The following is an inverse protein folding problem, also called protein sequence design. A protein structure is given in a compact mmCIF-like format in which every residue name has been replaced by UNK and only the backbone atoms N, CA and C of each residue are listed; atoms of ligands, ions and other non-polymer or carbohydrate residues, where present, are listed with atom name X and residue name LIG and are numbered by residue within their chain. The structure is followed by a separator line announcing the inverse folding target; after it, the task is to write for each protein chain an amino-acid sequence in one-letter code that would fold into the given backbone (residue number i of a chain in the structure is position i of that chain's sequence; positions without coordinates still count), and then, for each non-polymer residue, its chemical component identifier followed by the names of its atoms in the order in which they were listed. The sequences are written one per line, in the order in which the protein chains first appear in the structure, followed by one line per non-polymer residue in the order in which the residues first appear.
data_IF_386750998215
#
_entry.id   IF_386750998215
#
_cell.length_a   1.000
_cell.length_b   1.000
_cell.length_c   1.000
_cell.angle_alpha   90.00
_cell.angle_beta   90.00
_cell.angle_gamma   90.00
#
_symmetry.space_group_name_H-M   'P 1'
#
loop_
_entity.id
_entity.type
_entity.pdbx_description
1 polymer ?
#
# COMPACT_ATOMS: atom_id res chain seq x y z
N UNK A 1 10.90 15.27 23.42
CA UNK A 1 10.15 17.05 23.83
C UNK A 1 10.07 16.54 25.20
N UNK A 2 10.60 17.79 25.58
CA UNK A 2 11.00 17.62 27.16
C UNK A 2 9.83 17.50 28.08
N UNK A 3 8.25 18.25 27.45
CA UNK A 3 7.84 18.52 28.83
C UNK A 3 6.03 17.78 28.14
N UNK A 4 6.05 17.48 27.14
CA UNK A 4 4.67 16.72 26.70
C UNK A 4 5.15 15.99 25.40
N UNK A 5 4.86 14.49 25.59
CA UNK A 5 4.95 13.77 24.61
C UNK A 5 3.47 14.06 23.37
N UNK A 6 3.46 13.10 22.53
CA UNK A 6 2.59 13.11 21.64
C UNK A 6 1.24 12.79 21.88
N UNK A 7 1.53 11.88 22.92
CA UNK A 7 -0.27 11.42 23.56
C UNK A 7 -1.13 12.59 24.64
N UNK A 8 -0.04 13.52 25.11
CA UNK A 8 0.00 14.43 26.05
C UNK A 8 -0.35 15.77 25.00
N UNK A 9 -0.20 15.93 23.78
CA UNK A 9 -0.27 16.89 23.07
C UNK A 9 -1.66 16.92 22.41
N UNK A 10 -2.11 15.07 22.54
CA UNK A 10 -3.31 15.05 21.67
C UNK A 10 -4.69 15.24 22.82
N UNK A 11 -4.38 15.22 24.37
CA UNK A 11 -5.34 15.05 25.21
C UNK A 11 -5.34 16.71 25.13
N UNK A 12 -4.27 17.67 25.45
CA UNK A 12 -4.63 19.03 25.44
C UNK A 12 -5.52 19.73 24.77
N UNK A 13 -5.27 19.23 23.06
CA UNK A 13 -5.89 19.96 21.84
C UNK A 13 -7.47 19.01 21.73
N UNK A 14 -8.05 18.26 22.32
CA UNK A 14 -9.21 17.65 22.84
C UNK A 14 -10.01 18.04 23.82
N UNK A 15 -9.44 18.65 24.83
CA UNK A 15 -9.84 18.91 25.68
C UNK A 15 -9.53 21.19 25.76
N UNK A 16 -8.90 21.33 24.44
CA UNK A 16 -9.04 23.16 24.36
C UNK A 16 -10.74 22.96 23.47
N UNK A 17 -11.27 24.61 24.09
CA UNK A 17 -12.10 25.04 22.99
C UNK A 17 -11.67 26.04 22.13
N UNK A 18 -10.44 25.71 21.83
CA UNK A 18 -9.77 26.69 20.04
C UNK A 18 -10.67 26.15 19.05
N UNK A 19 -10.85 27.00 18.72
CA UNK A 19 -11.54 26.73 16.82
C UNK A 19 -12.20 24.99 16.91
N UNK A 20 -11.54 24.14 15.82
CA UNK A 20 -12.35 22.64 15.72
C UNK A 20 -11.35 22.12 16.22
N UNK A 21 -10.27 22.25 17.39
CA UNK A 21 -9.41 21.86 18.21
C UNK A 21 -10.05 20.13 18.94
N UNK A 22 -11.01 20.16 18.97
CA UNK A 22 -11.72 19.12 19.53
C UNK A 22 -11.87 18.05 18.59
N UNK A 23 -12.21 18.19 17.04
CA UNK A 23 -12.21 17.61 16.27
C UNK A 23 -11.25 17.51 14.84
N UNK A 24 -10.65 18.27 15.03
CA UNK A 24 -9.58 18.25 13.66
C UNK A 24 -8.86 16.86 13.74
N UNK A 25 -8.49 16.12 12.52
CA UNK A 25 -7.79 14.85 12.41
C UNK A 25 -6.59 15.43 12.90
N UNK A 26 -5.87 14.37 13.92
CA UNK A 26 -4.36 14.42 14.17
C UNK A 26 -3.71 13.13 13.97
N UNK A 27 -2.50 13.45 13.12
CA UNK A 27 -1.94 12.14 13.38
C UNK A 27 -0.87 11.98 14.09
N UNK A 28 -0.30 10.58 13.72
CA UNK A 28 1.51 10.70 14.16
C UNK A 28 2.23 10.44 13.06
N UNK A 29 3.39 10.92 13.30
CA UNK A 29 4.50 10.90 12.47
C UNK A 29 5.75 10.30 13.22
N UNK A 30 6.47 9.12 13.05
CA UNK A 30 7.14 8.28 13.36
C UNK A 30 7.94 7.91 13.04
N UNK A 31 9.24 7.40 13.56
CA UNK A 31 10.82 6.98 13.07
C UNK A 31 10.94 5.51 13.64
N UNK A 32 9.76 5.38 14.91
CA UNK A 32 10.01 3.84 15.27
C UNK A 32 9.08 2.73 14.47
N UNK A 33 9.52 2.04 13.95
CA UNK A 33 8.74 0.69 13.48
C UNK A 33 8.08 0.05 14.09
N UNK A 34 8.21 0.03 15.46
CA UNK A 34 7.81 -0.81 15.99
C UNK A 34 6.30 -0.55 17.38
N UNK A 35 6.21 0.53 16.50
CA UNK A 35 4.70 1.20 17.23
C UNK A 35 3.61 1.09 16.32
N UNK A 36 2.89 -0.34 17.37
CA UNK A 36 1.10 -0.69 17.07
C UNK A 36 0.56 0.30 16.60
N UNK A 37 -0.02 0.46 14.94
CA UNK A 37 -0.62 1.95 14.56
C UNK A 37 -2.29 1.46 15.56
N UNK A 38 -2.77 0.14 16.09
CA UNK A 38 -3.21 0.29 16.95
C UNK A 38 -3.38 1.34 18.36
N UNK A 39 -2.79 1.00 18.76
CA UNK A 39 -2.14 1.88 20.10
C UNK A 39 -2.56 3.56 19.63
N UNK A 40 -1.58 4.18 18.81
CA UNK A 40 -2.35 5.65 18.43
C UNK A 40 -3.81 5.79 17.72
N UNK A 41 -4.21 4.76 17.24
CA UNK A 41 -6.01 4.81 16.70
C UNK A 41 -6.55 4.58 17.95
N UNK A 42 -6.46 3.76 19.06
CA UNK A 42 -7.28 3.66 20.58
C UNK A 42 -6.78 4.71 21.19
N UNK A 43 -5.74 5.82 21.08
CA UNK A 43 -5.65 6.91 21.79
C UNK A 43 -6.15 8.08 21.28
N UNK A 44 -6.70 8.21 20.03
CA UNK A 44 -7.71 8.84 19.08
C UNK A 44 -6.84 9.96 17.95
N UNK A 45 -5.81 9.52 17.55
CA UNK A 45 -5.07 9.49 16.44
C UNK A 45 -5.63 9.22 15.24
N UNK A 46 -6.03 10.01 14.37
CA UNK A 46 -6.67 9.21 13.01
C UNK A 46 -5.99 8.44 12.05
N UNK A 47 -4.67 8.73 12.10
CA UNK A 47 -3.60 7.41 11.59
C UNK A 47 -2.34 8.30 11.98
N UNK A 48 -1.59 7.06 11.74
CA UNK A 48 -0.09 6.60 11.72
C UNK A 48 0.93 6.61 10.36
N UNK A 49 1.59 7.88 9.84
CA UNK A 49 2.65 7.30 9.07
C UNK A 49 4.28 7.61 9.66
N UNK A 50 4.74 6.72 8.97
CA UNK A 50 6.50 5.81 9.00
C UNK A 50 7.52 6.59 8.60
N UNK A 51 8.41 7.46 9.05
CA UNK A 51 9.53 7.76 8.22
C UNK A 51 10.72 6.65 8.46
N UNK A 52 10.89 6.95 6.77
CA UNK A 52 10.96 7.99 6.09
C UNK A 52 10.13 7.48 4.84
N UNK A 53 9.05 8.75 4.46
CA UNK A 53 7.68 8.70 3.87
C UNK A 53 8.36 9.58 2.35
N UNK A 54 7.74 9.01 0.98
CA UNK A 54 7.50 10.40 -0.20
C UNK A 54 6.76 11.28 0.06
N UNK A 55 6.87 12.11 -0.58
CA UNK A 55 5.87 13.33 -0.49
C UNK A 55 4.38 12.44 -1.42
N UNK A 56 4.42 12.18 -2.22
CA UNK A 56 3.05 10.81 -2.41
C UNK A 56 2.41 10.40 -1.08
N UNK A 57 3.21 9.40 -1.16
CA UNK A 57 2.88 9.13 0.17
C UNK A 57 2.16 9.61 1.42
N UNK A 58 2.83 11.20 1.81
CA UNK A 58 2.15 12.02 2.86
C UNK A 58 0.93 12.34 2.33
N UNK A 59 0.92 13.39 1.08
CA UNK A 59 -0.48 13.15 0.25
C UNK A 59 -1.71 12.32 0.34
N UNK A 60 -1.15 11.26 -0.27
CA UNK A 60 -2.32 10.00 -0.10
C UNK A 60 -3.08 9.68 1.35
N UNK A 61 -1.92 10.16 2.26
CA UNK A 61 -2.04 9.55 3.63
C UNK A 61 -2.96 11.05 4.12
N UNK A 62 -2.49 12.02 3.64
CA UNK A 62 -3.45 13.36 4.11
C UNK A 62 -4.81 13.29 3.13
N UNK A 63 -5.23 13.12 1.97
CA UNK A 63 -5.88 13.22 1.27
C UNK A 63 -7.19 12.53 2.07
N UNK A 64 -6.90 10.21 2.76
CA UNK A 64 -7.14 9.61 3.39
C UNK A 64 -7.75 10.08 4.91
N UNK A 65 -7.49 11.23 5.21
CA UNK A 65 -8.12 11.80 6.19
C UNK A 65 -8.45 12.97 6.41
N UNK A 66 -8.69 13.70 5.28
CA UNK A 66 -9.64 15.11 5.16
C UNK A 66 -10.80 14.84 4.44
N UNK A 67 -10.59 13.71 3.21
CA UNK A 67 -11.52 13.34 2.57
C UNK A 67 -12.74 12.31 3.02
N UNK A 68 -12.54 11.37 3.71
CA UNK A 68 -13.10 10.35 4.25
C UNK A 68 -13.03 9.54 3.10
N UNK A 69 -12.28 8.76 3.18
CA UNK A 69 -11.79 7.63 1.97
C UNK A 69 -12.48 7.98 0.34
N UNK A 70 -11.98 8.83 0.23
CA UNK A 70 -12.14 8.50 -1.52
C UNK A 70 -12.01 8.15 -1.73
N UNK A 71 -12.58 6.93 -2.63
CA UNK A 71 -12.77 5.48 -3.13
C UNK A 71 -11.93 6.15 -4.54
N UNK A 72 -10.72 5.36 -4.88
CA UNK A 72 -9.52 6.55 -5.50
C UNK A 72 -8.50 6.61 -5.57
N UNK A 73 -7.92 6.51 -4.47
CA UNK A 73 -6.14 6.88 -4.34
C UNK A 73 -5.60 5.50 -3.79
N UNK A 74 -4.67 4.97 -5.01
CA UNK A 74 -3.91 3.87 -4.64
C UNK A 74 -3.29 3.92 -3.21
N UNK A 75 -3.39 3.02 -2.40
CA UNK A 75 -2.38 2.49 -0.95
C UNK A 75 -0.97 2.49 -1.51
N UNK A 76 -0.51 1.92 -2.78
CA UNK A 76 0.71 2.06 -3.66
C UNK A 76 1.25 3.12 -3.74
N UNK A 77 2.69 3.35 -3.95
CA UNK A 77 3.73 4.14 -4.48
C UNK A 77 4.36 3.47 -5.45
N UNK A 78 4.14 3.79 -6.66
CA UNK A 78 5.01 3.08 -7.79
C UNK A 78 6.46 4.09 -8.08
N UNK A 79 6.77 4.89 -7.72
CA UNK A 79 7.51 6.30 -8.11
C UNK A 79 8.75 5.34 -7.55
N UNK A 80 9.22 4.90 -6.97
CA UNK A 80 10.33 4.31 -6.24
C UNK A 80 10.92 3.03 -7.14
N UNK A 81 9.50 2.31 -7.31
CA UNK A 81 9.46 1.15 -8.86
C UNK A 81 9.91 1.51 -9.48
N UNK A 82 9.65 2.35 -10.38
CA UNK A 82 9.95 3.20 -11.41
C UNK A 82 11.33 4.07 -11.26
N UNK A 83 12.09 4.59 -10.88
CA UNK A 83 13.13 5.03 -10.59
C UNK A 83 14.29 3.63 -10.71
N UNK A 84 13.74 2.67 -10.05
CA UNK A 84 14.87 1.78 -10.61
C UNK A 84 15.06 0.97 -12.33
N UNK A 85 13.98 1.36 -13.25
CA UNK A 85 13.79 0.92 -14.78
C UNK A 85 13.08 1.34 -15.34
N UNK A 86 13.63 1.37 -16.67
CA UNK A 86 13.12 2.09 -17.88
C UNK A 86 11.73 1.04 -18.50
N UNK A 87 11.71 -0.17 -18.42
CA UNK A 87 10.98 -0.79 -18.76
C UNK A 87 10.08 -0.68 -17.77
N UNK A 88 9.12 0.11 -17.68
CA UNK A 88 7.74 -0.11 -16.38
C UNK A 88 6.95 -1.18 -16.97
N UNK A 89 6.69 -1.85 -18.31
CA UNK A 89 5.65 -3.08 -18.60
C UNK A 89 6.19 -4.38 -17.90
N UNK A 90 7.47 -4.31 -18.17
CA UNK A 90 8.16 -5.43 -17.46
C UNK A 90 8.29 -5.54 -16.09
N UNK A 91 8.59 -4.67 -15.36
CA UNK A 91 7.99 -4.19 -13.97
C UNK A 91 6.89 -4.21 -13.48
N UNK A 92 5.82 -4.00 -14.13
CA UNK A 92 4.47 -4.20 -13.43
C UNK A 92 4.36 -5.63 -13.78
N UNK A 93 4.42 -6.25 -14.85
CA UNK A 93 4.25 -7.59 -15.15
C UNK A 93 4.58 -8.87 -14.04
N UNK A 94 6.12 -8.41 -13.81
CA UNK A 94 6.82 -9.04 -12.82
C UNK A 94 5.82 -8.69 -11.20
N UNK A 95 5.42 -7.59 -10.81
CA UNK A 95 5.13 -7.25 -10.17
C UNK A 95 3.29 -8.00 -9.49
N UNK A 96 2.56 -7.84 -10.76
CA UNK A 96 1.57 -8.70 -11.23
C UNK A 96 1.52 -10.07 -10.52
N UNK A 97 2.98 -11.17 -11.19
CA UNK A 97 2.80 -12.38 -11.11
C UNK A 97 3.11 -13.03 -10.26
N UNK A 98 4.48 -11.91 -9.10
CA UNK A 98 5.23 -12.44 -8.28
C UNK A 98 3.79 -12.31 -7.04
N UNK A 99 2.98 -11.11 -7.46
CA UNK A 99 1.94 -11.06 -6.24
C UNK A 99 0.57 -11.79 -6.38
N UNK A 100 0.32 -12.71 -7.37
CA UNK A 100 -0.84 -13.67 -7.73
C UNK A 100 0.05 -14.95 -7.06
N UNK A 101 1.45 -15.54 -7.08
CA UNK A 101 1.64 -16.21 -6.56
C UNK A 101 1.55 -16.23 -5.29
N UNK A 102 2.33 -15.17 -4.95
CA UNK A 102 1.94 -14.91 -2.74
C UNK A 102 0.40 -15.25 -2.39
N UNK A 103 -0.20 -14.50 -3.84
CA UNK A 103 -1.61 -14.53 -3.00
C UNK A 103 -2.51 -16.32 -2.76
N UNK A 104 -1.43 -16.92 -3.74
CA UNK A 104 -2.00 -18.47 -4.09
C UNK A 104 -1.24 -19.04 -2.77
N UNK A 105 -0.46 -18.96 -2.38
CA UNK A 105 0.64 -19.43 -1.63
C UNK A 105 -0.04 -19.22 -0.28
N UNK A 106 -0.41 -17.93 0.15
CA UNK A 106 -1.04 -17.43 1.59
C UNK A 106 -2.34 -17.88 1.41
N UNK A 107 -3.07 -18.45 0.29
CA UNK A 107 -4.33 -19.18 0.57
C UNK A 107 -4.19 -20.66 0.94
N UNK A 108 -2.67 -21.16 0.36
CA UNK A 108 -3.07 -22.55 0.88
C UNK A 108 -2.10 -22.49 2.26
N UNK A 109 -1.53 -21.36 3.06
CA UNK A 109 -1.10 -21.63 3.82
C UNK A 109 -1.97 -21.26 5.13
N UNK A 110 -2.94 -20.58 4.98
CA UNK A 110 -4.06 -20.11 5.45
C UNK A 110 -5.08 -21.52 5.64
N UNK A 111 -5.38 -21.99 4.67
CA UNK A 111 -6.07 -23.15 4.74
C UNK A 111 -5.81 -24.18 5.61
N UNK A 112 -4.06 -24.29 5.91
CA UNK A 112 -3.36 -25.56 6.67
C UNK A 112 -3.22 -24.90 8.18
N UNK A 113 -3.34 -23.75 7.86
CA UNK A 113 -2.70 -23.02 9.55
C UNK A 113 -1.75 -22.84 9.94
N UNK A 114 -0.67 -22.63 8.55
CA UNK A 114 1.15 -22.82 8.54
C UNK A 114 1.22 -21.69 8.79
N UNK A 115 1.33 -21.38 9.93
CA UNK A 115 2.12 -19.88 10.28
C UNK A 115 3.61 -19.85 9.71
N UNK A 116 4.11 -20.97 9.37
CA UNK A 116 5.36 -20.87 9.49
C UNK A 116 5.70 -20.48 7.96
N UNK A 117 4.84 -21.32 7.02
CA UNK A 117 4.34 -20.83 5.49
C UNK A 117 4.37 -19.41 5.31
N UNK A 118 3.32 -19.15 6.07
CA UNK A 118 2.87 -17.65 6.15
C UNK A 118 4.02 -16.62 6.20
N UNK A 119 4.80 -16.93 7.41
CA UNK A 119 6.14 -16.10 7.60
C UNK A 119 7.25 -15.71 6.29
N UNK A 120 7.33 -17.05 5.89
CA UNK A 120 8.46 -17.27 4.66
C UNK A 120 7.75 -16.53 3.54
N UNK A 121 6.58 -16.63 2.82
CA UNK A 121 6.24 -15.78 2.13
C UNK A 121 5.57 -14.04 2.58
N UNK A 122 5.23 -13.79 3.23
CA UNK A 122 5.56 -12.10 3.97
C UNK A 122 7.38 -12.02 4.03
N UNK A 123 7.89 -12.84 4.02
CA UNK A 123 9.55 -12.40 4.50
C UNK A 123 9.89 -12.06 2.64
N UNK A 124 9.00 -12.59 1.70
CA UNK A 124 9.45 -12.89 0.59
C UNK A 124 8.65 -11.44 0.03
N UNK A 125 7.73 -11.31 0.17
CA UNK A 125 6.95 -9.95 -0.75
C UNK A 125 7.48 -8.57 0.26
N UNK A 126 8.43 -8.23 1.25
CA UNK A 126 8.58 -7.07 1.82
C UNK A 126 9.59 -6.54 1.63
N UNK A 127 10.48 -6.62 0.43
CA UNK A 127 10.92 -6.05 -0.32
C UNK A 127 10.42 -5.12 -1.84
N UNK A 128 9.63 -5.59 -2.14
CA UNK A 128 8.89 -5.42 -3.11
C UNK A 128 7.54 -4.59 -2.28
N UNK A 129 7.06 -4.76 -1.08
CA UNK A 129 6.40 -3.82 -0.18
C UNK A 129 6.66 -2.85 -0.05
N UNK A 130 8.20 -2.97 0.38
CA UNK A 130 9.00 -1.76 0.45
C UNK A 130 8.60 -0.59 -0.33
N UNK A 131 9.32 -0.85 -1.42
CA UNK A 131 9.26 0.06 -2.95
C UNK A 131 8.00 0.27 -3.16
N UNK A 132 7.19 -0.38 -2.85
CA UNK A 132 5.53 0.21 -2.97
C UNK A 132 5.02 1.31 -1.48
N UNK A 133 5.54 2.00 -0.77
CA UNK A 133 5.44 1.93 0.37
C UNK A 133 4.43 1.69 1.50
N UNK A 134 4.26 0.63 0.83
CA UNK A 134 2.93 -0.46 1.80
C UNK A 134 3.75 -1.22 2.95
N UNK A 135 4.66 -1.00 3.44
CA UNK A 135 5.82 -1.53 4.32
C UNK A 135 4.97 -2.20 6.04
N UNK A 136 4.43 -0.98 6.02
CA UNK A 136 3.64 -0.81 7.54
C UNK A 136 2.59 -1.60 7.73
N UNK A 137 1.75 -2.24 6.35
CA UNK A 137 1.02 -3.49 6.20
C UNK A 137 1.29 -4.86 6.52
N UNK A 138 3.09 -4.94 6.22
CA UNK A 138 3.24 -6.09 6.65
C UNK A 138 4.25 -6.05 7.85
N UNK A 139 4.00 -5.22 8.31
CA UNK A 139 4.97 -4.88 9.41
C UNK A 139 3.93 -5.46 11.06
N UNK A 140 2.90 -4.98 10.85
CA UNK A 140 2.00 -5.52 11.92
C UNK A 140 1.85 -6.97 11.80
N UNK A 141 1.89 -7.56 10.17
CA UNK A 141 1.48 -8.80 10.39
C UNK A 141 2.38 -9.94 10.58
N UNK A 142 3.77 -9.28 10.21
CA UNK A 142 5.31 -9.83 10.39
C UNK A 142 5.28 -10.44 12.33
N UNK A 143 4.96 -8.97 12.72
CA UNK A 143 4.92 -9.11 14.00
C UNK A 143 3.85 -10.23 14.89
N UNK A 144 2.71 -10.27 14.41
CA UNK A 144 1.48 -11.14 15.06
C UNK A 144 2.08 -12.82 14.39
N UNK A 145 2.47 -12.94 13.20
CA UNK A 145 2.97 -14.16 13.11
C UNK A 145 4.55 -14.29 14.05
N UNK A 146 4.82 -13.50 14.05
CA UNK A 146 6.46 -14.64 15.51
C UNK A 146 5.85 -14.07 16.82
N UNK A 147 4.46 -13.93 17.36
CA UNK A 147 3.80 -14.07 18.45
C UNK A 147 3.22 -15.51 18.31
N UNK A 148 3.61 -16.04 19.71
CA UNK A 148 3.12 -17.56 19.88
C UNK A 148 1.57 -17.55 20.63
N UNK A 149 1.60 -16.17 20.94
CA UNK A 149 0.33 -16.24 21.85
C UNK A 149 -0.42 -15.75 20.99
N UNK A 150 -0.69 -15.09 20.19
CA UNK A 150 -1.46 -15.15 18.86
C UNK A 150 -2.56 -16.02 18.76
N UNK A 151 -4.32 -15.80 18.85
CA UNK A 151 -4.87 -16.88 18.18
C UNK A 151 -5.01 -17.59 16.80
N UNK A 152 -4.97 -18.31 16.64
CA UNK A 152 -5.41 -18.73 15.03
C UNK A 152 -6.46 -17.75 14.78
N UNK A 153 -7.07 -17.47 15.03
CA UNK A 153 -8.38 -16.80 14.52
C UNK A 153 -7.96 -15.11 14.09
N UNK A 154 -7.16 -14.55 15.10
CA UNK A 154 -6.76 -13.50 14.89
C UNK A 154 -5.25 -13.47 13.89
N UNK A 155 -4.57 -14.08 13.28
CA UNK A 155 -3.69 -14.61 12.36
C UNK A 155 -4.73 -14.84 10.95
N UNK A 156 -5.53 -15.40 11.31
CA UNK A 156 -6.83 -15.54 10.21
C UNK A 156 -7.14 -14.72 9.40
N UNK A 157 -7.71 -13.77 10.60
CA UNK A 157 -7.98 -12.20 10.08
C UNK A 157 -7.38 -10.97 9.52
N UNK A 158 -6.04 -11.19 10.24
CA UNK A 158 -4.81 -10.30 9.17
C UNK A 158 -4.56 -10.85 8.15
N UNK A 159 -4.47 -12.49 7.69
CA UNK A 159 -3.98 -13.21 6.94
C UNK A 159 -5.02 -12.53 5.65
N UNK A 160 -6.28 -12.56 6.15
CA UNK A 160 -7.43 -12.47 5.01
C UNK A 160 -7.52 -10.55 4.67
N UNK A 161 -7.09 -9.97 5.46
CA UNK A 161 -6.78 -8.53 5.32
C UNK A 161 -5.37 -8.15 4.32
N UNK A 162 -4.52 -8.86 4.75
CA UNK A 162 -3.33 -8.92 3.47
C UNK A 162 -3.62 -9.39 2.31
N UNK A 163 -4.17 -10.78 1.86
CA UNK A 163 -4.92 -11.22 0.95
C UNK A 163 -5.42 -9.89 0.11
N UNK A 164 -6.42 -9.19 0.73
CA UNK A 164 -7.61 -8.26 0.40
C UNK A 164 -6.35 -6.85 -0.24
N UNK A 165 -4.91 -6.84 0.03
CA UNK A 165 -3.56 -6.07 -0.22
C UNK A 165 -3.39 -6.20 -1.38
N UNK A 166 -3.34 -7.58 -1.36
CA UNK A 166 -2.40 -7.94 -2.62
C UNK A 166 -3.42 -7.88 -3.89
N UNK A 167 -5.13 -8.49 -3.53
CA UNK A 167 -5.62 -8.39 -4.66
C UNK A 167 -5.77 -6.98 -5.28
N UNK A 168 -5.73 -6.48 -4.54
CA UNK A 168 -6.16 -4.83 -4.53
C UNK A 168 -4.97 -4.38 -5.80
N UNK A 169 -3.77 -4.83 -4.84
CA UNK A 169 -2.04 -4.60 -6.06
C UNK A 169 -2.61 -5.14 -7.38
N UNK A 170 -3.10 -6.07 -7.32
CA UNK A 170 -3.00 -6.89 -8.64
C UNK A 170 -3.99 -6.11 -9.70
N UNK A 171 -4.70 -5.45 -9.08
CA UNK A 171 -6.17 -5.27 -10.20
C UNK A 171 -5.39 -3.72 -10.59
N UNK A 172 -4.48 -2.79 -9.59
CA UNK A 172 -3.85 -1.58 -9.55
C UNK A 172 -3.26 -1.98 -11.10
N UNK A 173 -2.20 -2.89 -10.64
CA UNK A 173 -0.73 -2.77 -11.44
C UNK A 173 -1.48 -3.67 -13.32
N UNK A 174 -2.31 -4.76 -13.27
CA UNK A 174 -2.90 -4.88 -14.42
C UNK A 174 -4.02 -4.18 -14.70
N UNK A 175 -4.40 -3.11 -14.63
CA UNK A 175 -5.21 -1.78 -15.20
C UNK A 175 -4.20 -0.66 -15.56
N UNK A 176 -3.16 -0.82 -14.79
CA UNK A 176 -2.20 0.00 -15.40
C UNK A 176 -1.80 -0.45 -16.56
N UNK A 177 -1.39 -2.20 -16.78
CA UNK A 177 -0.70 -2.20 -17.94
C UNK A 177 -1.63 -2.18 -19.22
N UNK A 178 -2.79 -1.98 -18.74
CA UNK A 178 -4.26 -2.11 -19.76
C UNK A 178 -4.11 -0.89 -20.27
N UNK A 179 -3.99 -0.10 -20.07
CA UNK A 179 -4.32 1.94 -20.03
C UNK A 179 -2.95 2.11 -20.99
N UNK A 180 -2.09 1.63 -21.51
CA UNK A 180 -1.06 1.90 -22.51
C UNK A 180 -0.98 0.58 -23.90
N UNK A 181 -2.37 0.10 -24.05
CA UNK A 181 -2.36 -0.92 -25.03
C UNK A 181 -3.62 0.11 -25.79
N UNK A 182 -3.96 0.72 -24.74
CA UNK A 182 -5.03 1.52 -26.25
C UNK A 182 -4.53 2.96 -26.54
N UNK A 183 -3.63 2.91 -26.17
CA UNK A 183 -2.38 4.39 -26.70
C UNK A 183 -1.69 4.14 -27.92
N UNK A 184 -0.93 2.55 -27.95
CA UNK A 184 -0.49 2.27 -28.61
C UNK A 184 -1.32 2.16 -30.21
N UNK A 185 -2.37 1.48 -29.88
CA UNK A 185 -3.41 1.31 -30.84
C UNK A 185 -3.95 2.54 -31.52
N UNK A 186 -4.35 3.23 -30.60
CA UNK A 186 -4.78 4.91 -31.39
C UNK A 186 -3.58 5.65 -32.14
N UNK A 187 -2.17 5.52 -31.58
CA UNK A 187 -1.09 6.03 -32.78
C UNK A 187 -0.75 5.26 -33.82
N UNK A 188 -1.16 4.08 -33.78
CA UNK A 188 -1.08 3.24 -35.33
C UNK A 188 -1.88 3.57 -35.90
N UNK A 189 -3.41 3.89 -35.45
CA UNK A 189 -4.60 4.15 -36.51
C UNK A 189 -4.18 5.53 -36.91
N UNK A 190 -4.02 6.73 -36.35
CA UNK A 190 -3.53 7.82 -36.57
C UNK A 190 -2.58 7.93 -37.37
N UNK A 191 -1.50 7.38 -37.65
CA UNK A 191 -0.39 6.85 -38.28
C UNK A 191 -0.94 6.00 -39.81
N UNK A 192 -2.21 6.02 -39.73
CA UNK A 192 -2.75 4.91 -40.74
C UNK A 192 -2.20 5.48 -42.04
N UNK A 193 -2.20 4.60 -42.72
CA UNK A 193 -1.91 3.78 -44.14
C UNK A 193 -2.59 4.77 -45.14
N UNK A 194 -1.51 5.58 -45.85
CA UNK A 194 -2.43 6.02 -47.52
C UNK A 194 -1.17 4.55 -48.07
N UNK A 195 -2.11 3.89 -48.96
CA UNK A 195 -2.14 2.68 -49.84
C UNK A 195 -1.07 3.35 -50.97
N UNK A 196 0.29 3.53 -51.23
CA UNK A 196 0.84 3.85 -52.19
C UNK A 196 0.36 3.10 -53.72
N UNK A 197 -0.74 3.64 -54.24
CA UNK A 197 -1.01 3.10 -55.42
C UNK A 197 -0.03 3.86 -56.78
N UNK A 198 0.51 3.01 -57.32
CA UNK A 198 0.58 3.11 -58.68
C UNK A 198 1.52 4.62 -59.48
N UNK A 199 2.65 4.46 -59.42
CA UNK A 199 3.29 5.09 -61.01
C UNK A 199 3.64 3.81 -61.88
N UNK A 200 2.92 3.23 -62.94
CA UNK A 200 3.77 2.27 -64.15
C UNK A 200 2.81 3.44 -65.11
N UNK A 201 4.01 4.14 -65.90
CA UNK A 201 4.02 4.42 -67.30
C UNK A 201 4.84 5.22 -67.65
#
# INVERSE_FOLDING_TARGET
MPVTDGFGLLRLLRNSDIGNSRTVPVAVMTARGDGDSGVYMKSGFCGCIHKPFSSKGLLAFISSVTEGRSAGMSPFDYSRLMESTDDRRHMFGLVAKESEKDLAELEEALRKTDREAMRRIVHRMAPVWELLGANDVLFGYRKLLHDKTSSDETVREYTMRIMKQIRLLIDEVNNELRKKNDGDEKDFIDRGGQPDSLRYS
#
